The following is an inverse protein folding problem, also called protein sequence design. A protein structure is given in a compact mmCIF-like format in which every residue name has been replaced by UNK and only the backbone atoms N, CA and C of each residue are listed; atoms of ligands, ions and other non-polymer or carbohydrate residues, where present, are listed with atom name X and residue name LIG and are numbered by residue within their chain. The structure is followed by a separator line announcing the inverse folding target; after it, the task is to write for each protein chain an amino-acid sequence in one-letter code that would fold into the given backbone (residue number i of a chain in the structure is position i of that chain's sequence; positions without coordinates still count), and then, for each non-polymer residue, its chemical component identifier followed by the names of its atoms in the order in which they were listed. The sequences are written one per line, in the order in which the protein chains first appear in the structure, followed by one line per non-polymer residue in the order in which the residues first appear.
data_IF_373065178257
#
_entry.id   IF_373065178257
#
_cell.length_a   1.000
_cell.length_b   1.000
_cell.length_c   1.000
_cell.angle_alpha   90.00
_cell.angle_beta   90.00
_cell.angle_gamma   90.00
#
_symmetry.space_group_name_H-M   'P 1'
#
loop_
_entity.id
_entity.type
_entity.pdbx_description
1 polymer ?
#
# COMPACT_ATOMS: atom_id res chain seq x y z
N UNK A 1 0.21 8.29 -0.11
CA UNK A 1 -0.51 6.89 -0.51
C UNK A 1 -0.68 6.57 -2.23
N UNK A 2 -0.72 5.46 -2.31
CA UNK A 2 -1.17 4.97 -3.47
C UNK A 2 -2.82 4.46 -3.23
N UNK A 3 -3.52 4.90 -4.35
CA UNK A 3 -5.13 4.13 -4.23
C UNK A 3 -5.85 3.30 -5.74
N UNK A 4 -6.52 2.98 -5.72
CA UNK A 4 -7.07 2.55 -7.13
C UNK A 4 -6.50 1.00 -7.38
N UNK A 5 -5.83 0.23 -6.57
CA UNK A 5 -5.30 -0.72 -6.55
C UNK A 5 -5.58 -1.90 -6.79
N UNK A 6 -5.28 -2.44 -8.32
CA UNK A 6 -5.85 -3.69 -8.68
C UNK A 6 -6.19 -5.43 -7.48
N UNK A 7 -6.65 -5.83 -7.51
CA UNK A 7 -6.87 -6.87 -6.65
C UNK A 7 -5.96 -7.79 -6.69
N UNK A 8 -5.00 -8.63 -7.87
CA UNK A 8 -4.02 -9.16 -8.10
C UNK A 8 -2.82 -8.26 -7.94
N UNK A 9 -2.53 -7.24 -7.49
CA UNK A 9 -1.34 -6.38 -7.05
C UNK A 9 -0.85 -6.95 -6.07
N UNK A 10 0.94 -7.28 -6.11
CA UNK A 10 1.32 -8.30 -4.84
C UNK A 10 1.46 -6.96 -3.75
N UNK A 11 1.20 -5.70 -3.47
CA UNK A 11 1.53 -4.79 -2.75
C UNK A 11 0.25 -5.31 -1.71
N UNK A 12 -0.53 -5.46 -2.11
CA UNK A 12 -1.70 -6.22 -1.30
C UNK A 12 -1.47 -7.35 -0.54
N UNK A 13 -0.49 -7.61 -0.53
CA UNK A 13 0.17 -8.81 0.12
C UNK A 13 0.88 -8.09 1.52
N UNK A 14 1.09 -8.14 2.84
CA UNK A 14 1.79 -7.86 3.60
C UNK A 14 3.13 -8.10 3.91
N UNK A 15 3.18 -9.43 3.69
CA UNK A 15 4.57 -10.02 3.55
C UNK A 15 5.71 -10.25 2.43
N UNK A 16 5.12 -9.59 1.47
CA UNK A 16 5.33 -9.41 -0.07
C UNK A 16 7.10 -8.60 -0.11
N UNK A 17 7.51 -8.91 -1.14
CA UNK A 17 8.97 -7.96 -1.53
C UNK A 17 8.26 -6.73 -1.64
N UNK A 18 7.46 -6.51 -2.85
CA UNK A 18 6.88 -5.34 -3.21
C UNK A 18 6.01 -4.40 -2.24
N UNK A 19 5.87 -4.98 -1.19
CA UNK A 19 5.22 -4.41 -0.05
C UNK A 19 6.62 -4.00 1.07
N UNK A 20 7.47 -4.74 1.24
CA UNK A 20 8.12 -3.73 1.87
C UNK A 20 9.21 -2.80 1.11
N UNK A 21 9.12 -3.16 0.03
CA UNK A 21 10.04 -1.93 -0.94
C UNK A 21 9.03 -0.50 -0.59
N UNK A 22 7.93 -0.41 -0.95
CA UNK A 22 7.38 0.90 -0.56
C UNK A 22 7.24 1.32 0.94
N UNK A 23 7.25 0.36 1.79
CA UNK A 23 7.18 0.81 2.87
C UNK A 23 9.05 1.61 3.56
N UNK A 24 10.11 0.82 2.70
CA UNK A 24 11.58 1.46 2.41
C UNK A 24 11.20 2.86 1.63
N UNK A 25 10.45 2.91 0.44
CA UNK A 25 10.04 4.44 -0.14
C UNK A 25 9.50 5.90 0.76
N UNK A 26 8.88 5.08 1.64
CA UNK A 26 8.25 5.70 3.06
C UNK A 26 6.16 6.12 1.82
N UNK A 27 6.44 4.84 0.82
CA UNK A 27 5.01 5.00 0.29
C UNK A 27 4.16 4.27 0.91
N UNK A 28 2.83 4.72 1.55
CA UNK A 28 1.56 3.74 2.13
C UNK A 28 0.71 3.51 1.06
N UNK A 29 0.58 2.18 1.24
CA UNK A 29 -0.76 1.73 0.27
C UNK A 29 -2.05 2.13 1.11
N UNK A 30 -3.20 2.78 0.74
CA UNK A 30 -4.53 2.76 0.87
C UNK A 30 -5.39 1.56 1.08
N UNK A 31 -5.94 1.51 2.39
CA UNK A 31 -6.78 0.58 2.63
C UNK A 31 -8.16 1.11 3.33
N UNK A 32 -9.37 0.39 3.02
CA UNK A 32 -10.63 0.90 3.28
C UNK A 32 -10.69 1.26 4.63
N UNK A 33 -11.31 2.60 5.20
CA UNK A 33 -10.79 2.99 6.04
C UNK A 33 -10.21 3.86 6.36
N UNK A 34 -8.74 4.25 5.58
CA UNK A 34 -7.78 4.76 5.95
C UNK A 34 -8.54 6.74 5.57
N UNK A 35 -8.05 7.11 6.88
CA UNK A 35 -8.58 8.66 7.21
C UNK A 35 -7.19 9.24 6.94
N UNK A 36 -7.24 10.13 6.01
CA UNK A 36 -5.98 10.89 5.93
C UNK A 36 -6.55 12.56 6.23
N UNK A 37 -5.41 12.96 7.01
CA UNK A 37 -5.63 14.52 7.29
C UNK A 37 -4.18 15.21 7.21
N UNK A 38 -4.44 16.38 6.48
CA UNK A 38 -4.02 17.77 5.92
C UNK A 38 -3.08 18.54 6.84
#
# INVERSE_FOLDING_TARGET
VLIHINNTNPILDEDSAERAELTRRGIEVAHDGMDIHL
#
